data_IF_921960727230
#
_entry.id   IF_921960727230
#
_cell.length_a   1.000
_cell.length_b   1.000
_cell.length_c   1.000
_cell.angle_alpha   90.00
_cell.angle_beta   90.00
_cell.angle_gamma   90.00
#
_symmetry.space_group_name_H-M   'P 1'
#
loop_
_entity.id
_entity.type
_entity.pdbx_description
1 polymer ?
#
# COMPACT_ATOMS: atom_id res chain seq x y z
N UNK A 1 -21.17 -26.77 18.76
CA UNK A 1 -22.04 -26.22 17.70
C UNK A 1 -20.79 -26.65 16.20
N UNK A 2 -20.89 -27.06 15.65
CA UNK A 2 -19.90 -27.21 14.32
C UNK A 2 -21.37 -26.49 12.99
N UNK A 3 -20.08 -25.29 12.24
CA UNK A 3 -20.38 -24.58 11.42
C UNK A 3 -20.30 -25.72 10.29
N UNK A 4 -21.49 -25.72 9.43
CA UNK A 4 -21.81 -26.30 8.71
C UNK A 4 -21.20 -25.46 7.24
N UNK A 5 -19.96 -25.74 7.04
CA UNK A 5 -18.97 -24.82 5.97
C UNK A 5 -19.91 -25.39 4.83
N UNK A 6 -20.65 -25.77 4.27
CA UNK A 6 -21.36 -26.28 3.18
C UNK A 6 -22.50 -25.29 2.89
N UNK A 7 -23.24 -25.63 4.27
CA UNK A 7 -24.16 -24.31 4.37
C UNK A 7 -24.25 -22.95 4.73
N UNK A 8 -23.19 -22.71 5.19
CA UNK A 8 -22.51 -21.40 5.23
C UNK A 8 -22.34 -20.97 3.81
N UNK A 9 -21.61 -21.89 2.57
CA UNK A 9 -21.08 -21.51 1.53
C UNK A 9 -22.65 -21.48 0.60
N UNK A 10 -23.32 -21.95 0.87
CA UNK A 10 -24.66 -22.49 -0.10
C UNK A 10 -25.42 -20.73 0.23
N UNK A 11 -25.57 -20.45 1.34
CA UNK A 11 -26.26 -19.17 1.71
C UNK A 11 -25.32 -18.04 1.43
N UNK A 12 -23.80 -17.74 2.00
CA UNK A 12 -23.21 -16.86 0.79
C UNK A 12 -23.11 -16.39 -0.44
N UNK A 13 -23.18 -17.86 -1.16
CA UNK A 13 -23.73 -17.72 -2.89
C UNK A 13 -25.27 -17.09 -3.38
N UNK A 14 -26.11 -17.67 -2.58
CA UNK A 14 -27.38 -17.00 -2.41
C UNK A 14 -27.10 -15.31 -2.08
N UNK A 15 -26.86 -14.81 -1.27
CA UNK A 15 -26.57 -13.60 -1.23
C UNK A 15 -25.96 -12.55 -1.84
N UNK A 16 -24.87 -13.67 -2.10
CA UNK A 16 -23.97 -12.65 -3.35
C UNK A 16 -24.80 -12.79 -4.56
N UNK A 17 -25.79 -13.83 -5.22
CA UNK A 17 -26.91 -13.68 -6.16
C UNK A 17 -27.37 -12.31 -6.33
N UNK A 18 -28.34 -12.54 -4.92
CA UNK A 18 -29.22 -11.16 -4.46
C UNK A 18 -28.42 -9.64 -4.57
N UNK A 19 -27.40 -9.88 -4.14
CA UNK A 19 -26.90 -8.56 -3.88
C UNK A 19 -25.97 -7.98 -5.45
N UNK A 20 -25.68 -9.23 -5.89
CA UNK A 20 -25.18 -8.24 -7.38
C UNK A 20 -26.06 -8.18 -8.51
N UNK A 21 -27.31 -9.12 -8.24
CA UNK A 21 -28.81 -8.08 -9.08
C UNK A 21 -29.27 -6.92 -8.55
N UNK A 22 -28.95 -6.83 -7.16
CA UNK A 22 -29.07 -5.44 -6.72
C UNK A 22 -27.98 -3.96 -7.03
N UNK A 23 -26.77 -4.77 -7.09
CA UNK A 23 -25.96 -3.81 -7.47
C UNK A 23 -25.91 -3.64 -9.06
N UNK A 24 -26.34 -4.13 -9.74
CA UNK A 24 -26.32 -4.37 -11.33
C UNK A 24 -27.65 -2.94 -11.23
N UNK A 25 -28.29 -3.40 -10.78
CA UNK A 25 -29.93 -2.29 -10.64
C UNK A 25 -29.32 -1.02 -9.97
N UNK A 26 -28.11 -0.95 -9.64
CA UNK A 26 -27.66 0.41 -8.73
C UNK A 26 -27.59 1.78 -9.29
N UNK A 27 -27.66 2.70 -9.27
CA UNK A 27 -27.68 4.08 -10.14
C UNK A 27 -26.20 4.02 -10.17
N UNK A 28 -25.43 3.84 -11.22
CA UNK A 28 -24.07 3.71 -11.35
C UNK A 28 -23.32 5.17 -11.32
N UNK A 29 -24.25 6.14 -11.47
CA UNK A 29 -24.05 7.26 -11.23
C UNK A 29 -23.66 7.53 -9.88
N UNK A 30 -23.95 7.05 -8.91
CA UNK A 30 -23.99 7.51 -7.35
C UNK A 30 -22.24 6.38 -7.65
N UNK A 31 -22.11 5.55 -7.79
CA UNK A 31 -20.40 5.28 -7.86
C UNK A 31 -19.49 5.99 -8.34
N UNK A 32 -19.77 6.72 -9.16
CA UNK A 32 -18.55 7.56 -9.67
C UNK A 32 -18.72 8.85 -9.42
N UNK A 33 -20.03 9.36 -8.60
CA UNK A 33 -20.10 10.42 -7.66
C UNK A 33 -19.27 10.14 -6.22
N UNK A 34 -19.22 8.67 -5.80
CA UNK A 34 -18.61 8.44 -4.55
C UNK A 34 -16.78 8.13 -4.99
N UNK A 35 -16.89 8.04 -6.32
CA UNK A 35 -14.90 7.76 -6.47
C UNK A 35 -15.17 9.11 -6.39
N UNK A 36 -15.46 10.04 -7.52
CA UNK A 36 -14.74 11.56 -7.55
C UNK A 36 -14.73 12.16 -6.41
N UNK A 37 -15.71 11.72 -5.28
CA UNK A 37 -15.84 12.42 -3.99
C UNK A 37 -14.34 11.90 -2.63
N UNK A 38 -14.29 10.71 -3.12
CA UNK A 38 -13.17 9.87 -2.09
C UNK A 38 -11.70 10.46 -2.56
N UNK A 39 -11.68 10.77 -4.24
CA UNK A 39 -10.02 11.69 -4.83
C UNK A 39 -10.35 13.37 -4.29
N UNK A 40 -11.41 13.66 -4.50
CA UNK A 40 -11.52 14.90 -4.48
C UNK A 40 -11.02 14.80 -2.99
N UNK A 41 -12.10 14.79 -2.43
CA UNK A 41 -11.68 14.86 -0.62
C UNK A 41 -10.63 14.53 -0.19
N UNK A 42 -9.48 13.80 -1.05
CA UNK A 42 -8.79 13.84 -0.35
C UNK A 42 -7.18 14.02 -0.70
N UNK A 43 -7.84 14.68 -1.77
CA UNK A 43 -6.27 15.34 -2.58
C UNK A 43 -6.44 16.66 -2.22
N UNK A 44 -7.69 17.13 -1.32
CA UNK A 44 -7.91 18.53 -1.01
C UNK A 44 -7.82 18.87 0.81
N UNK A 45 -8.74 17.88 1.32
CA UNK A 45 -8.78 17.88 2.79
C UNK A 45 -7.48 17.82 3.60
N UNK A 46 -5.88 17.41 3.35
CA UNK A 46 -4.71 16.96 3.86
C UNK A 46 -3.61 17.46 3.25
N UNK A 47 -2.76 18.05 3.46
CA UNK A 47 -1.38 18.83 3.32
C UNK A 47 -0.52 17.80 4.05
N UNK A 48 0.14 17.07 2.55
CA UNK A 48 1.23 16.18 2.55
C UNK A 48 2.23 17.14 3.39
N UNK A 49 3.22 16.42 3.78
CA UNK A 49 4.79 17.09 4.70
C UNK A 49 5.74 16.73 3.62
N UNK A 50 6.45 17.52 3.78
CA UNK A 50 7.83 17.65 2.92
C UNK A 50 8.44 16.79 3.80
N UNK A 51 9.49 16.03 2.90
CA UNK A 51 10.17 14.66 3.86
C UNK A 51 11.56 15.23 3.89
N UNK A 52 11.74 17.12 3.92
CA UNK A 52 13.48 17.41 3.81
C UNK A 52 13.71 18.76 5.14
N UNK A 53 12.42 18.86 6.23
CA UNK A 53 12.29 20.05 6.78
C UNK A 53 12.14 21.20 6.05
N UNK A 54 12.30 21.53 5.01
CA UNK A 54 12.05 22.91 4.35
C UNK A 54 10.72 22.64 3.69
N UNK A 55 10.31 24.03 3.87
CA UNK A 55 8.79 24.21 3.35
C UNK A 55 8.33 24.15 1.94
N UNK A 56 8.43 23.28 1.12
CA UNK A 56 7.78 22.71 -0.36
C UNK A 56 6.56 23.72 0.06
N UNK A 57 6.48 24.77 -1.00
CA UNK A 57 5.46 25.60 -0.94
C UNK A 57 4.18 24.00 -1.53
N UNK A 58 3.34 24.01 -0.99
CA UNK A 58 2.34 23.30 -1.25
C UNK A 58 1.36 23.32 -2.10
N UNK A 59 2.07 22.80 -3.70
CA UNK A 59 1.01 22.65 -4.60
C UNK A 59 -0.21 21.46 -4.30
N UNK A 60 -1.04 21.97 -5.28
CA UNK A 60 -2.06 20.79 -5.26
C UNK A 60 -2.08 20.22 -6.54
N UNK A 61 -2.59 18.67 -6.87
CA UNK A 61 -2.90 18.26 -7.87
C UNK A 61 -3.90 18.28 -9.06
N UNK A 62 -3.45 19.01 -10.04
CA UNK A 62 -4.66 18.71 -10.68
C UNK A 62 -5.94 18.40 -10.53
N UNK A 63 -6.62 18.83 -10.57
CA UNK A 63 -8.05 18.26 -10.20
C UNK A 63 -8.77 17.65 -11.75
N UNK A 64 -8.17 17.98 -12.68
CA UNK A 64 -8.43 17.30 -13.84
C UNK A 64 -8.11 15.89 -13.94
N UNK A 65 -7.09 15.24 -13.37
CA UNK A 65 -6.32 14.36 -13.23
C UNK A 65 -7.50 13.36 -12.43
N UNK A 66 -7.40 13.82 -11.05
CA UNK A 66 -8.37 13.53 -9.86
C UNK A 66 -9.69 12.67 -10.28
N UNK A 67 -10.40 13.84 -11.01
CA UNK A 67 -11.53 13.33 -11.93
C UNK A 67 -11.33 12.05 -12.43
N UNK A 68 -10.40 12.58 -13.80
CA UNK A 68 -10.19 11.42 -14.68
C UNK A 68 -9.82 9.93 -14.26
N UNK A 69 -8.87 9.74 -13.27
CA UNK A 69 -8.38 8.85 -12.38
C UNK A 69 -9.54 8.16 -12.09
N UNK A 70 -10.53 9.33 -11.10
CA UNK A 70 -12.03 8.43 -10.48
C UNK A 70 -12.95 7.92 -11.61
N UNK A 71 -13.21 8.09 -12.45
CA UNK A 71 -14.11 7.74 -13.84
C UNK A 71 -13.56 6.65 -14.20
N UNK A 72 -11.91 6.48 -14.31
CA UNK A 72 -11.33 5.38 -14.87
C UNK A 72 -11.50 4.02 -13.94
N UNK A 73 -11.22 4.31 -12.71
CA UNK A 73 -11.14 3.23 -11.61
C UNK A 73 -12.48 2.98 -11.36
N UNK A 74 -13.77 3.97 -11.62
CA UNK A 74 -15.14 3.54 -11.46
C UNK A 74 -15.60 2.36 -12.44
N UNK A 75 -14.59 2.89 -13.71
CA UNK A 75 -14.94 1.67 -14.56
C UNK A 75 -14.49 0.51 -14.77
N UNK A 76 -13.15 0.16 -14.15
CA UNK A 76 -12.32 -0.54 -14.22
C UNK A 76 -12.96 -1.50 -12.65
N UNK A 77 -13.43 -0.81 -11.72
CA UNK A 77 -14.14 -1.27 -10.50
C UNK A 77 -15.30 -2.46 -11.17
N UNK A 78 -16.37 -1.48 -11.77
CA UNK A 78 -17.40 -1.79 -12.47
C UNK A 78 -17.07 -3.28 -13.22
N UNK A 79 -16.53 -3.15 -14.30
CA UNK A 79 -15.99 -4.33 -15.12
C UNK A 79 -15.11 -5.27 -14.11
N UNK A 80 -14.36 -5.30 -13.25
CA UNK A 80 -14.17 -6.02 -12.13
C UNK A 80 -15.24 -6.80 -11.51
N UNK A 81 -16.40 -5.91 -11.07
CA UNK A 81 -17.35 -6.28 -10.92
C UNK A 81 -18.44 -7.54 -11.62
N UNK A 82 -18.55 -7.15 -13.02
CA UNK A 82 -18.46 -8.01 -13.59
C UNK A 82 -18.22 -9.80 -13.52
N UNK A 83 -16.83 -9.75 -13.40
CA UNK A 83 -16.14 -10.78 -13.69
C UNK A 83 -16.09 -11.26 -12.37
N UNK A 84 -15.30 -10.93 -11.39
CA UNK A 84 -15.49 -11.17 -10.31
C UNK A 84 -15.79 -10.42 -8.94
N UNK A 85 -17.27 -10.43 -8.79
CA UNK A 85 -17.99 -9.93 -7.74
C UNK A 85 -17.21 -9.90 -6.29
N UNK A 86 -17.07 -11.59 -5.87
CA UNK A 86 -16.84 -11.73 -4.67
C UNK A 86 -15.83 -11.47 -4.16
N UNK A 87 -14.09 -11.45 -5.12
CA UNK A 87 -12.78 -10.45 -4.73
C UNK A 87 -13.37 -9.36 -4.57
N UNK A 88 -14.04 -8.50 -5.43
CA UNK A 88 -14.20 -6.81 -5.54
C UNK A 88 -14.93 -6.73 -3.41
N UNK A 89 -15.95 -7.36 -3.17
CA UNK A 89 -16.38 -7.72 -2.33
C UNK A 89 -15.62 -7.38 -1.12
N UNK A 90 -14.75 -8.89 -1.03
CA UNK A 90 -13.50 -9.08 -0.01
C UNK A 90 -13.12 -7.76 0.46
N UNK A 91 -12.54 -7.17 -1.03
CA UNK A 91 -11.53 -6.17 -1.21
C UNK A 91 -11.88 -5.00 -0.45
N UNK A 92 -13.12 -4.75 -0.62
CA UNK A 92 -13.81 -3.55 -0.04
C UNK A 92 -14.19 -3.77 1.32
N UNK A 93 -14.30 -5.00 1.83
CA UNK A 93 -14.23 -5.23 3.17
C UNK A 93 -12.83 -5.02 4.09
N UNK A 94 -11.49 -5.59 3.10
CA UNK A 94 -10.55 -5.43 3.90
C UNK A 94 -9.71 -3.94 3.76
N UNK A 95 -10.59 -3.38 2.74
CA UNK A 95 -10.37 -1.61 2.50
C UNK A 95 -11.12 -0.81 3.59
N UNK A 96 -12.40 -1.09 3.16
CA UNK A 96 -12.98 0.28 4.03
C UNK A 96 -13.47 -0.44 5.92
N UNK A 97 -13.26 -1.42 6.54
CA UNK A 97 -13.60 -2.23 7.51
C UNK A 97 -12.70 -1.33 8.92
N UNK A 98 -11.52 -2.13 8.31
CA UNK A 98 -10.48 -1.02 9.26
C UNK A 98 -10.72 -0.01 9.03
N UNK A 99 -11.02 0.97 8.23
CA UNK A 99 -11.07 2.65 8.10
C UNK A 99 -11.68 2.85 9.08
N UNK A 100 -13.16 2.70 9.30
CA UNK A 100 -14.71 2.43 9.51
C UNK A 100 -13.98 2.49 11.20
N UNK A 101 -13.65 1.61 11.40
CA UNK A 101 -13.33 1.18 12.62
C UNK A 101 -12.47 2.38 13.29
N UNK A 102 -11.01 2.48 12.70
CA UNK A 102 -10.26 3.52 13.37
C UNK A 102 -10.87 4.98 12.84
N UNK A 103 -11.97 5.62 12.48
CA UNK A 103 -12.66 6.51 12.12
C UNK A 103 -12.99 6.33 13.14
N UNK A 104 -14.35 5.62 13.27
CA UNK A 104 -15.34 5.64 14.87
C UNK A 104 -14.22 5.73 16.23
N UNK A 105 -13.83 4.76 16.35
CA UNK A 105 -12.50 5.03 17.20
C UNK A 105 -11.94 6.61 17.47
N UNK A 106 -11.54 6.60 16.81
CA UNK A 106 -10.59 8.63 16.59
C UNK A 106 -11.65 9.64 16.91
N UNK A 107 -13.17 8.92 16.43
CA UNK A 107 -14.50 10.50 16.95
C UNK A 107 -14.64 10.07 18.31
N UNK A 108 -14.73 8.69 19.31
CA UNK A 108 -14.99 8.11 20.61
C UNK A 108 -13.70 9.19 21.26
N UNK A 109 -12.91 8.96 20.57
CA UNK A 109 -11.63 9.38 21.59
C UNK A 109 -11.14 11.02 21.33
N UNK A 110 -11.68 11.87 20.52
CA UNK A 110 -12.12 13.00 20.10
C UNK A 110 -13.12 13.41 21.28
N UNK A 111 -14.07 13.08 21.14
CA UNK A 111 -15.69 13.20 22.34
C UNK A 111 -14.77 12.92 23.82
N UNK A 112 -14.63 12.08 24.13
CA UNK A 112 -13.96 11.62 25.57
C UNK A 112 -12.98 12.51 25.96
N UNK A 113 -11.86 12.19 25.24
CA UNK A 113 -10.22 12.95 25.46
C UNK A 113 -10.13 14.10 24.86
N UNK A 114 -11.09 14.82 24.04
CA UNK A 114 -10.87 16.23 23.44
C UNK A 114 -9.41 15.93 22.49
N UNK A 115 -8.87 14.96 22.32
CA UNK A 115 -7.68 14.52 21.29
C UNK A 115 -8.51 14.31 20.12
N UNK A 116 -7.52 14.41 18.58
CA UNK A 116 -8.00 14.41 17.77
C UNK A 116 -7.06 13.01 16.85
N UNK A 117 -5.66 12.86 17.83
CA UNK A 117 -4.63 12.65 16.99
C UNK A 117 -5.18 11.10 15.90
N UNK A 118 -6.12 10.12 16.93
CA UNK A 118 -6.90 8.95 16.15
C UNK A 118 -7.34 9.26 14.86
N UNK A 119 -8.33 10.55 15.10
CA UNK A 119 -9.30 10.58 13.92
C UNK A 119 -8.39 10.89 12.55
N UNK A 120 -7.17 12.38 12.89
CA UNK A 120 -6.62 12.76 12.24
C UNK A 120 -5.76 11.37 11.32
N UNK A 121 -4.75 10.62 11.90
CA UNK A 121 -4.03 10.04 11.78
C UNK A 121 -4.79 8.66 10.91
N UNK A 122 -6.26 8.37 10.92
CA UNK A 122 -7.51 7.45 10.48
C UNK A 122 -7.52 8.21 8.70
N UNK A 123 -8.03 9.24 8.94
CA UNK A 123 -8.16 10.11 7.98
C UNK A 123 -6.48 10.36 6.95
N UNK A 124 -5.57 10.60 7.25
CA UNK A 124 -4.39 10.42 6.88
C UNK A 124 -3.86 9.27 5.89
N UNK A 125 -4.20 8.01 6.76
CA UNK A 125 -3.95 6.62 6.47
C UNK A 125 -4.85 6.49 4.86
N UNK A 126 -6.19 6.72 5.27
CA UNK A 126 -7.19 6.82 3.87
C UNK A 126 -6.49 7.61 2.84
N UNK A 127 -6.58 8.44 2.64
CA UNK A 127 -6.19 9.30 1.96
C UNK A 127 -5.19 8.96 1.31
N UNK A 128 -3.81 8.22 1.61
CA UNK A 128 -3.14 8.15 1.31
C UNK A 128 -3.26 7.14 -0.08
N UNK A 129 -3.96 6.35 -0.39
CA UNK A 129 -4.28 5.23 -1.03
C UNK A 129 -4.88 6.25 -2.62
N UNK A 130 -5.67 8.03 -2.58
CA UNK A 130 -5.68 8.42 -3.15
C UNK A 130 -5.14 9.74 -3.77
N UNK A 131 -4.00 10.04 -3.22
CA UNK A 131 -3.15 11.03 -3.16
C UNK A 131 -2.24 11.39 -4.36
N UNK A 132 -2.97 11.96 -5.23
CA UNK A 132 -1.61 12.26 -6.59
C UNK A 132 -0.98 13.33 -6.29
N UNK A 133 0.51 13.40 -7.05
CA UNK A 133 1.58 13.87 -6.34
C UNK A 133 1.37 14.97 -7.20
N UNK A 134 1.72 16.47 -6.52
CA UNK A 134 0.86 18.32 -6.90
C UNK A 134 2.07 18.36 -8.31
N UNK A 135 3.44 17.92 -8.57
CA UNK A 135 4.29 17.75 -10.03
C UNK A 135 3.99 17.66 -10.88
N UNK A 136 3.29 16.61 -10.70
CA UNK A 136 2.88 15.48 -11.75
C UNK A 136 2.13 15.92 -12.94
N UNK A 137 2.51 16.19 -14.62
CA UNK A 137 1.59 16.39 -15.34
C UNK A 137 0.26 15.94 -15.16
N UNK A 138 -0.86 16.04 -16.12
CA UNK A 138 -2.40 15.78 -15.68
C UNK A 138 -2.56 13.99 -16.19
N UNK A 139 -1.32 13.32 -17.48
CA UNK A 139 -1.36 11.89 -17.72
C UNK A 139 -0.55 11.51 -16.59
N UNK A 140 0.50 12.00 -15.75
CA UNK A 140 1.48 11.14 -14.97
C UNK A 140 0.72 11.07 -14.02
N UNK A 141 -0.10 12.07 -13.02
CA UNK A 141 -0.96 12.13 -12.22
C UNK A 141 -2.14 10.98 -12.16
N UNK A 142 -2.83 10.83 -13.70
CA UNK A 142 -3.99 9.66 -13.78
C UNK A 142 -3.28 8.48 -13.46
N UNK A 143 -2.14 8.34 -14.08
CA UNK A 143 -1.81 6.60 -14.24
C UNK A 143 -1.07 6.64 -13.06
N UNK A 144 -0.39 7.51 -12.07
CA UNK A 144 0.28 6.84 -10.64
C UNK A 144 -0.54 6.87 -9.80
N UNK A 145 -2.11 7.13 -9.87
CA UNK A 145 -3.56 6.36 -9.14
C UNK A 145 -3.59 5.58 -9.81
N UNK A 146 -3.71 5.60 -10.91
CA UNK A 146 -4.34 3.99 -11.45
C UNK A 146 -3.02 2.82 -11.23
N UNK A 147 -1.94 3.18 -11.34
CA UNK A 147 -1.05 2.37 -10.95
C UNK A 147 -0.97 1.68 -9.25
N UNK A 148 -1.10 2.83 -8.50
CA UNK A 148 -1.27 2.54 -7.18
C UNK A 148 -2.31 1.94 -6.44
N UNK A 149 -3.44 1.81 -7.41
CA UNK A 149 -4.92 1.14 -6.89
C UNK A 149 -5.03 -0.25 -7.48
N UNK A 150 -4.49 -0.75 -8.57
CA UNK A 150 -4.52 -1.42 -9.27
C UNK A 150 -3.29 -2.56 -9.20
N UNK A 151 -2.05 -2.25 -9.24
CA UNK A 151 -0.50 -2.77 -9.44
C UNK A 151 -0.01 -2.51 -8.18
N UNK A 152 0.01 -1.86 -7.44
CA UNK A 152 0.58 -1.67 -5.85
C UNK A 152 -0.24 -2.03 -4.68
N UNK A 153 -1.63 -2.37 -5.10
CA UNK A 153 -2.68 -3.17 -4.10
C UNK A 153 -2.56 -4.04 -3.16
N UNK A 154 -2.11 -5.06 -3.38
CA UNK A 154 -2.19 -5.91 -2.82
C UNK A 154 -1.42 -5.83 -1.40
N UNK A 155 -0.24 -5.30 -1.54
CA UNK A 155 0.81 -4.94 -0.37
C UNK A 155 0.07 -3.58 0.57
N UNK A 156 0.04 -2.82 -0.64
CA UNK A 156 -0.94 -1.25 0.23
C UNK A 156 -1.95 -1.53 1.01
N UNK A 157 -3.00 -2.68 0.32
CA UNK A 157 -4.28 -3.32 1.36
C UNK A 157 -3.98 -3.46 2.42
N UNK A 158 -2.74 -4.00 2.70
CA UNK A 158 -2.16 -5.06 3.75
C UNK A 158 -1.86 -4.10 4.63
N UNK A 159 -0.55 -2.95 4.35
CA UNK A 159 -0.52 -1.57 4.99
C UNK A 159 -1.37 -0.41 5.77
N UNK A 160 -2.34 -0.33 4.43
CA UNK A 160 -3.50 0.23 5.07
C UNK A 160 -4.32 -0.45 5.98
N UNK A 161 -4.73 -1.85 6.15
CA UNK A 161 -5.12 -2.39 6.78
C UNK A 161 -4.33 -2.51 8.78
N UNK A 162 -3.39 -2.46 8.52
CA UNK A 162 -2.63 -2.45 9.44
C UNK A 162 -2.54 -1.52 10.34
N UNK A 163 -1.89 -0.29 9.44
CA UNK A 163 -2.18 1.11 9.77
C UNK A 163 -3.05 1.48 10.68
N UNK A 164 -4.64 1.19 10.08
CA UNK A 164 -5.35 1.51 10.58
C UNK A 164 -5.72 0.81 12.09
N UNK A 165 -5.60 -0.54 12.17
CA UNK A 165 -5.81 -1.58 13.43
C UNK A 165 -5.19 -0.86 14.02
N UNK A 166 -3.90 -0.82 13.82
CA UNK A 166 -2.80 -0.40 14.92
C UNK A 166 -2.87 1.59 15.10
N UNK A 167 -3.71 2.38 14.86
CA UNK A 167 -3.95 3.28 14.86
C UNK A 167 -5.37 3.58 16.03
N UNK A 168 -6.25 2.23 15.27
CA UNK A 168 -7.25 2.62 16.66
C UNK A 168 -6.68 2.21 17.83
N UNK A 169 -5.77 1.10 17.60
CA UNK A 169 -5.16 0.93 18.98
C UNK A 169 -4.30 1.85 19.98
N UNK A 170 -4.03 2.69 19.36
CA UNK A 170 -3.30 3.90 19.71
C UNK A 170 -1.51 3.38 19.93
N UNK A 171 -1.11 2.44 19.34
CA UNK A 171 0.10 2.43 18.95
C UNK A 171 0.64 3.26 17.87
N UNK A 172 0.00 3.97 17.35
CA UNK A 172 0.50 4.89 16.07
C UNK A 172 0.58 6.16 16.78
N UNK A 173 1.64 7.04 16.68
CA UNK A 173 2.10 8.78 17.67
C UNK A 173 1.76 8.90 15.96
N UNK A 174 1.97 9.25 15.18
CA UNK A 174 1.87 10.06 13.96
C UNK A 174 2.03 9.33 12.96
N UNK A 175 1.26 10.14 11.58
CA UNK A 175 1.10 9.59 10.20
C UNK A 175 1.52 11.17 9.33
N UNK A 176 2.85 10.83 8.94
CA UNK A 176 3.11 12.04 7.97
C UNK A 176 3.05 11.13 6.03
N UNK A 177 2.02 11.80 5.60
CA UNK A 177 1.89 12.06 4.07
C UNK A 177 3.07 12.12 3.43
N UNK A 178 3.71 11.29 1.91
CA UNK A 178 4.72 12.54 1.72
C UNK A 178 4.90 11.69 0.42
N UNK A 179 4.31 12.16 -0.81
CA UNK A 179 4.79 11.36 -2.28
C UNK A 179 3.84 10.13 -2.26
N UNK A 180 2.61 10.33 -2.00
CA UNK A 180 1.48 9.15 -1.94
C UNK A 180 2.40 8.10 -1.06
N UNK A 181 3.00 8.37 -0.35
CA UNK A 181 3.48 7.53 1.09
C UNK A 181 3.05 7.70 2.32
N UNK A 182 2.39 6.86 3.19
CA UNK A 182 1.97 6.92 4.75
C UNK A 182 3.40 6.81 5.33
N UNK A 183 4.05 7.27 6.34
CA UNK A 183 4.34 6.78 7.07
C UNK A 183 4.63 7.14 8.39
N UNK A 184 3.88 5.47 9.16
CA UNK A 184 3.23 5.69 10.49
C UNK A 184 4.73 5.64 11.56
N UNK A 185 4.93 6.31 12.42
CA UNK A 185 5.54 6.52 13.80
C UNK A 185 5.03 6.05 14.33
N UNK A 186 5.62 5.30 15.79
CA UNK A 186 5.25 5.02 17.10
C UNK A 186 5.67 4.18 17.71
N UNK A 187 4.90 3.16 18.55
CA UNK A 187 5.07 1.85 19.52
C UNK A 187 4.54 0.99 18.78
N UNK A 188 5.05 0.80 17.14
CA UNK A 188 4.51 -0.56 16.42
C UNK A 188 5.37 -1.58 16.95
N UNK A 189 4.06 -2.60 17.19
CA UNK A 189 4.32 -3.91 17.68
C UNK A 189 5.38 -4.94 16.58
N UNK A 190 5.41 -4.67 15.77
CA UNK A 190 6.25 -5.24 13.86
C UNK A 190 7.61 -4.95 14.30
N UNK A 191 8.69 -5.38 13.59
CA UNK A 191 9.67 -5.16 13.65
C UNK A 191 10.03 -3.51 13.31
N UNK A 192 11.39 -3.63 13.90
CA UNK A 192 11.97 -1.60 13.76
C UNK A 192 11.24 -0.90 12.88
N UNK A 193 11.04 -1.64 11.53
CA UNK A 193 10.85 -1.18 10.10
C UNK A 193 10.17 -2.28 9.69
N UNK A 194 9.21 -2.00 8.69
CA UNK A 194 8.54 -2.47 7.55
C UNK A 194 7.64 -1.09 6.37
N UNK A 195 7.84 -1.98 5.14
CA UNK A 195 7.19 -1.13 4.39
C UNK A 195 6.02 -2.41 3.34
N UNK A 196 5.21 -1.76 3.45
CA UNK A 196 4.03 -2.58 2.83
C UNK A 196 3.67 -1.17 1.74
N UNK A 197 3.63 -1.55 1.14
CA UNK A 197 2.88 -0.84 -0.67
C UNK A 197 3.65 0.33 -0.13
N UNK A 198 2.55 1.31 -0.54
CA UNK A 198 2.90 2.53 0.20
C UNK A 198 2.13 3.14 1.41
N UNK A 199 2.96 2.00 2.39
CA UNK A 199 2.81 2.57 4.12
C UNK A 199 4.05 1.77 4.31
N UNK A 200 5.01 3.00 5.38
CA UNK A 200 5.97 2.51 5.90
C UNK A 200 5.53 2.75 7.64
N UNK A 201 5.43 1.51 8.27
CA UNK A 201 5.35 1.06 9.40
C UNK A 201 6.97 1.57 10.19
N UNK A 202 7.47 2.32 10.82
CA UNK A 202 8.71 2.28 11.69
C UNK A 202 8.24 2.41 13.53
N UNK A 203 9.01 2.13 13.98
CA UNK A 203 8.56 1.94 15.42
C UNK A 203 9.94 3.33 16.20
N UNK A 204 9.15 3.85 17.15
CA UNK A 204 10.28 5.28 17.04
C UNK A 204 10.49 5.23 18.72
N UNK A 205 11.26 3.52 19.00
CA UNK A 205 11.10 3.43 20.81
C UNK A 205 12.74 4.45 21.37
N UNK A 206 13.59 5.02 20.22
CA UNK A 206 14.93 5.46 20.41
C UNK A 206 14.46 6.85 20.05
N UNK A 207 13.52 7.30 19.42
CA UNK A 207 13.51 8.82 19.08
C UNK A 207 12.86 9.51 20.18
N UNK A 208 13.04 10.54 20.52
CA UNK A 208 12.09 11.25 21.48
C UNK A 208 11.08 11.50 20.62
N UNK A 209 10.14 12.27 21.19
CA UNK A 209 8.69 12.64 20.74
C UNK A 209 8.61 13.29 19.07
N UNK A 210 9.36 13.47 18.85
CA UNK A 210 9.86 14.08 17.40
C UNK A 210 9.10 13.65 16.37
N UNK A 211 8.27 14.12 15.52
CA UNK A 211 7.41 14.33 14.77
C UNK A 211 7.79 14.44 13.39
N UNK A 212 9.03 14.98 13.29
CA UNK A 212 9.40 15.60 12.74
C UNK A 212 10.05 14.66 11.40
N UNK A 213 9.89 14.49 10.44
CA UNK A 213 10.48 13.83 9.48
C UNK A 213 11.48 14.31 9.04
N UNK A 214 12.89 14.33 8.89
CA UNK A 214 13.90 15.01 7.97
C UNK A 214 14.24 14.09 7.58
N UNK A 215 14.70 13.40 6.58
CA UNK A 215 15.71 12.53 5.90
C UNK A 215 16.52 13.51 5.29
N UNK A 216 16.98 14.27 5.09
CA UNK A 216 18.15 15.28 5.13
C UNK A 216 19.32 14.66 6.48
N UNK A 217 18.68 14.36 7.49
CA UNK A 217 19.33 14.02 8.64
C UNK A 217 20.30 12.39 8.71
N UNK A 218 21.36 12.45 8.67
CA UNK A 218 22.18 11.09 8.42
C UNK A 218 22.69 10.47 9.58
N UNK A 219 22.48 10.91 10.94
CA UNK A 219 23.11 10.30 12.44
C UNK A 219 22.16 10.06 13.03
N UNK A 220 20.47 9.77 12.68
CA UNK A 220 19.31 9.50 13.04
C UNK A 220 18.96 7.90 12.39
N UNK A 221 19.17 7.52 13.33
CA UNK A 221 18.87 5.57 13.07
C UNK A 221 17.65 6.05 13.11
N UNK A 222 15.93 6.69 13.39
CA UNK A 222 14.88 6.46 12.63
C UNK A 222 15.28 7.22 11.44
N UNK A 223 15.73 8.14 10.99
CA UNK A 223 15.53 8.46 9.64
C UNK A 223 15.90 7.48 8.70
N UNK A 224 17.56 7.13 8.81
CA UNK A 224 18.22 6.01 8.00
C UNK A 224 17.61 4.92 7.94
N UNK A 225 16.42 4.17 8.86
CA UNK A 225 15.34 3.33 9.06
C UNK A 225 14.32 3.59 7.52
N UNK A 226 13.74 5.23 8.23
CA UNK A 226 12.95 5.21 7.03
C UNK A 226 13.55 5.24 5.45
N UNK A 227 14.50 5.81 5.75
CA UNK A 227 15.16 5.59 3.77
C UNK A 227 15.10 4.15 3.81
N UNK A 228 15.28 3.61 4.29
CA UNK A 228 15.48 2.15 4.36
C UNK A 228 14.17 1.28 4.17
N UNK A 229 13.16 1.69 4.37
CA UNK A 229 11.72 1.17 4.18
C UNK A 229 11.38 1.78 3.30
N UNK A 230 11.85 3.07 2.95
CA UNK A 230 10.95 3.92 1.83
C UNK A 230 11.71 3.14 0.49
N UNK A 231 13.12 2.43 0.59
CA UNK A 231 13.36 1.50 -0.90
C UNK A 231 12.86 0.50 -0.89
N UNK A 232 12.12 -0.14 0.13
CA UNK A 232 11.29 -1.24 -0.19
C UNK A 232 9.83 -0.90 -0.79
N UNK A 233 9.53 0.69 -0.70
CA UNK A 233 8.37 1.11 -0.72
C UNK A 233 8.59 1.23 -2.44
N UNK A 234 10.20 1.43 -3.03
CA UNK A 234 10.15 1.59 -4.07
C UNK A 234 10.29 0.06 -5.02
N UNK A 235 10.66 -0.89 -4.26
CA UNK A 235 10.68 -2.14 -4.77
C UNK A 235 9.32 -2.45 -4.95
N UNK A 236 8.07 -2.26 -4.16
CA UNK A 236 6.77 -2.80 -3.78
C UNK A 236 6.33 -1.87 -5.44
N UNK A 237 6.49 -0.76 -6.06
CA UNK A 237 6.38 0.13 -6.45
C UNK A 237 6.42 -0.35 -7.88
N UNK A 238 7.82 -1.09 -8.23
CA UNK A 238 8.41 -1.57 -9.22
C UNK A 238 7.62 -3.05 -9.41
N UNK A 239 7.42 -3.77 -8.34
CA UNK A 239 6.63 -5.22 -8.90
C UNK A 239 5.37 -5.44 -8.51
N UNK A 240 4.73 -4.40 -8.06
CA UNK A 240 3.44 -4.84 -7.77
C UNK A 240 3.01 -6.10 -7.15
N UNK A 241 2.12 -6.92 -7.78
CA UNK A 241 1.52 -7.66 -6.58
C UNK A 241 2.64 -9.04 -6.34
N UNK A 242 4.20 -9.51 -7.00
CA UNK A 242 5.24 -10.04 -6.98
C UNK A 242 6.05 -9.53 -5.64
N UNK A 243 5.62 -8.29 -4.91
CA UNK A 243 6.28 -7.62 -4.50
C UNK A 243 6.63 -8.55 -3.01
N UNK A 244 5.93 -9.42 -2.06
CA UNK A 244 6.22 -9.88 -1.36
C UNK A 244 6.34 -11.39 -1.07
N UNK A 245 6.56 -11.82 -2.18
CA UNK A 245 7.08 -13.18 -2.56
C UNK A 245 8.64 -12.75 -3.17
N UNK A 246 9.02 -11.62 -3.75
CA UNK A 246 10.50 -11.40 -4.28
C UNK A 246 11.20 -10.67 -3.30
N UNK A 247 10.60 -9.79 -2.88
CA UNK A 247 11.11 -9.36 -2.02
C UNK A 247 11.27 -8.69 -0.20
N UNK A 248 9.36 -9.04 0.23
CA UNK A 248 9.05 -8.39 1.43
C UNK A 248 9.33 -9.71 2.57
N UNK A 249 9.52 -11.11 1.85
CA UNK A 249 9.43 -12.55 2.87
C UNK A 249 10.69 -12.46 2.58
N UNK A 250 11.28 -12.50 1.91
CA UNK A 250 13.22 -13.03 1.71
C UNK A 250 13.38 -11.97 2.20
N UNK A 251 13.01 -10.62 2.56
CA UNK A 251 13.94 -9.15 3.33
C UNK A 251 13.67 -9.85 5.06
N UNK A 252 12.47 -9.98 5.05
CA UNK A 252 11.49 -10.26 6.74
C UNK A 252 12.62 -11.73 6.78
N UNK A 253 12.85 -12.31 5.97
CA UNK A 253 13.72 -13.55 6.26
C UNK A 253 15.16 -13.61 6.34
N UNK A 254 15.59 -12.79 5.61
CA UNK A 254 17.34 -12.73 5.50
C UNK A 254 17.35 -11.53 4.68
N UNK A 255 19.32 -11.08 5.55
CA UNK A 255 19.38 -9.56 5.24
C UNK A 255 20.34 -10.02 4.30
N UNK A 256 20.03 -10.14 2.92
CA UNK A 256 20.79 -10.06 1.57
C UNK A 256 20.19 -9.34 0.54
N UNK A 257 20.30 -9.67 -0.57
CA UNK A 257 20.18 -9.15 -1.76
C UNK A 257 18.60 -7.71 -2.04
N UNK A 258 17.87 -7.91 -0.86
CA UNK A 258 16.68 -7.36 -1.41
C UNK A 258 17.06 -6.38 0.02
N UNK A 259 17.72 -5.89 0.47
CA UNK A 259 18.42 -5.07 1.39
C UNK A 259 18.96 -4.17 0.89
N UNK A 260 19.99 -4.70 0.42
CA UNK A 260 21.27 -3.59 -0.65
C UNK A 260 20.43 -3.24 -1.70
N UNK A 261 18.93 -3.88 -2.46
CA UNK A 261 18.48 -3.40 -3.72
C UNK A 261 17.50 -1.94 -3.12
N UNK A 262 17.05 -2.25 -1.96
CA UNK A 262 16.26 -0.79 -1.46
C UNK A 262 17.36 -0.13 -0.88
N UNK A 263 18.08 -0.26 -0.39
CA UNK A 263 18.65 1.41 0.39
C UNK A 263 19.22 1.77 -1.06
N UNK A 264 19.79 0.62 -1.83
CA UNK A 264 20.24 1.93 -3.21
C UNK A 264 18.83 2.33 -4.15
N UNK A 265 18.01 2.14 -4.10
CA UNK A 265 16.88 2.55 -4.73
C UNK A 265 16.45 3.98 -4.03
N UNK A 266 16.04 3.67 -2.57
CA UNK A 266 16.17 5.00 -1.46
C UNK A 266 17.16 6.14 -1.64
N UNK A 267 18.43 5.53 -1.87
CA UNK A 267 19.41 6.61 -1.62
C UNK A 267 19.26 7.57 -3.54
N UNK A 268 19.29 6.17 -4.59
CA UNK A 268 19.13 7.17 -5.52
C UNK A 268 17.88 7.92 -5.78
N UNK A 269 16.99 7.36 -5.23
CA UNK A 269 15.54 8.43 -5.61
C UNK A 269 16.20 9.81 -5.00
N UNK A 270 16.34 9.81 -3.35
CA UNK A 270 16.51 10.84 -2.75
C UNK A 270 17.71 11.94 -3.10
N UNK A 271 19.08 11.32 -3.88
CA UNK A 271 19.59 12.08 -4.65
C UNK A 271 18.87 12.54 -6.13
N UNK A 272 18.56 12.36 -6.72
CA UNK A 272 17.69 12.51 -7.84
C UNK A 272 16.81 13.55 -7.57
N UNK A 273 15.41 13.46 -7.01
CA UNK A 273 14.70 14.33 -6.14
C UNK A 273 15.45 15.03 -5.36
N UNK A 274 16.16 15.13 -4.44
CA UNK A 274 15.96 16.39 -4.02
C UNK A 274 17.50 16.20 -3.31
N UNK A 275 18.82 15.90 -3.76
CA UNK A 275 20.01 16.33 -4.04
C UNK A 275 20.23 16.10 -2.64
N UNK A 276 19.57 14.91 -1.85
CA UNK A 276 20.31 14.34 -0.49
C UNK A 276 21.16 13.02 -0.99
N UNK A 277 22.86 13.33 -0.74
CA UNK A 277 23.34 12.44 -0.56
C UNK A 277 23.25 11.07 -0.03
N UNK A 278 23.89 9.92 -0.89
CA UNK A 278 23.59 8.75 -0.27
C UNK A 278 23.97 8.73 0.94
N UNK A 279 23.63 7.72 2.03
CA UNK A 279 24.20 7.32 3.31
C UNK A 279 24.19 5.79 3.61
N UNK A 280 23.89 5.13 2.36
CA UNK A 280 23.86 3.51 2.26
C UNK A 280 25.27 2.99 1.84
N UNK A 281 26.37 2.09 1.77
CA UNK A 281 26.99 1.66 1.58
C UNK A 281 26.70 0.97 0.17
N UNK A 282 25.79 0.31 -0.11
CA UNK A 282 24.93 -0.42 -1.27
C UNK A 282 25.09 0.70 -2.47
N UNK A 283 25.38 2.43 -2.25
CA UNK A 283 25.42 3.38 -3.78
C UNK A 283 26.54 3.31 -4.27
N UNK A 284 27.26 2.70 -3.29
CA UNK A 284 29.27 3.12 -4.24
C UNK A 284 29.50 1.69 -4.69
N UNK A 285 29.00 0.73 -4.86
CA UNK A 285 29.13 -0.34 -5.42
C UNK A 285 28.96 -0.54 -6.80
N UNK A 286 29.17 -1.29 -7.79
CA UNK A 286 28.52 -1.79 -8.89
C UNK A 286 27.28 -2.31 -8.84
N UNK A 287 26.31 -1.98 -8.19
CA UNK A 287 24.86 -2.60 -7.70
C UNK A 287 24.21 -2.21 -8.66
N UNK A 288 23.67 -3.51 -9.20
CA UNK A 288 22.50 -3.16 -10.47
C UNK A 288 20.75 -2.98 -9.87
N UNK A 289 20.10 -2.66 -9.25
CA UNK A 289 18.79 -2.75 -9.22
C UNK A 289 17.88 -4.18 -9.45
N UNK A 290 17.71 -5.44 -8.55
CA UNK A 290 16.97 -6.70 -9.25
C UNK A 290 15.83 -6.28 -9.59
N UNK A 291 15.38 -6.31 -10.52
CA UNK A 291 13.62 -6.33 -11.03
C UNK A 291 12.68 -7.94 -11.11
N UNK A 292 11.37 -7.94 -10.95
CA UNK A 292 10.79 -9.17 -11.34
C UNK A 292 10.99 -9.60 -12.55
N UNK A 293 11.03 -10.92 -12.94
CA UNK A 293 11.68 -11.09 -14.14
C UNK A 293 9.85 -11.19 -15.04
N UNK A 294 9.69 -11.09 -16.00
CA UNK A 294 8.47 -11.38 -16.74
C UNK A 294 8.08 -12.45 -16.75
N UNK A 295 8.54 -13.76 -16.54
CA UNK A 295 8.38 -15.14 -16.75
C UNK A 295 7.61 -15.15 -15.42
N UNK A 296 8.22 -14.67 -14.02
CA UNK A 296 7.57 -14.97 -13.12
C UNK A 296 6.34 -14.46 -13.50
N UNK A 297 5.72 -13.57 -13.67
CA UNK A 297 4.63 -12.91 -13.82
C UNK A 297 3.96 -13.46 -14.50
N UNK A 298 4.25 -14.22 -16.15
CA UNK A 298 3.37 -14.57 -16.73
C UNK A 298 3.55 -15.97 -16.12
N UNK A 299 4.31 -17.02 -15.18
CA UNK A 299 4.18 -18.07 -14.54
C UNK A 299 3.12 -17.98 -13.55
N UNK A 300 2.59 -16.52 -12.85
CA UNK A 300 1.79 -16.57 -11.71
C UNK A 300 0.27 -16.45 -12.53
N UNK A 301 0.29 -15.48 -13.52
CA UNK A 301 -0.91 -15.33 -14.45
C UNK A 301 -1.55 -16.58 -14.73
N UNK A 302 -0.52 -17.45 -15.54
CA UNK A 302 -0.93 -18.87 -16.06
C UNK A 302 -1.42 -19.91 -14.95
N UNK A 303 -0.80 -20.07 -13.69
CA UNK A 303 -1.47 -20.73 -12.96
C UNK A 303 -2.69 -20.11 -12.35
N UNK A 304 -2.91 -18.77 -12.08
CA UNK A 304 -4.04 -18.29 -11.62
C UNK A 304 -5.11 -18.60 -12.63
N UNK A 305 -4.64 -18.20 -13.57
CA UNK A 305 -5.96 -18.46 -14.91
C UNK A 305 -6.42 -20.40 -14.53
N UNK A 306 -5.18 -21.20 -14.83
CA UNK A 306 -5.37 -22.70 -14.35
C UNK A 306 -6.41 -22.56 -13.18
N UNK A 307 -6.04 -22.32 -11.83
CA UNK A 307 -6.83 -22.29 -10.42
C UNK A 307 -8.16 -21.92 -10.97
N UNK A 308 -8.49 -20.71 -11.78
CA UNK A 308 -9.85 -20.62 -12.06
C UNK A 308 -10.29 -21.31 -12.93
N UNK A 309 -9.82 -22.22 -13.70
CA UNK A 309 -10.75 -23.28 -15.02
C UNK A 309 -10.62 -24.42 -13.82
N UNK A 310 -10.29 -24.68 -12.64
CA UNK A 310 -10.25 -25.69 -12.07
C UNK A 310 -11.21 -25.99 -10.53
N UNK A 311 -11.46 -24.82 -9.98
CA UNK A 311 -11.89 -24.30 -9.23
C UNK A 311 -12.65 -22.74 -8.82
N UNK A 312 -12.85 -22.40 -9.52
CA UNK A 312 -13.32 -20.97 -9.87
C UNK A 312 -12.22 -20.18 -9.19
N UNK A 313 -13.22 -18.95 -7.99
CA UNK A 313 -12.66 -18.52 -6.88
C UNK A 313 -11.97 -18.91 -6.35
N UNK A 314 -12.10 -20.21 -5.26
CA UNK A 314 -11.43 -20.63 -4.24
C UNK A 314 -9.68 -21.74 -5.14
N UNK A 315 -10.12 -21.86 -6.73
CA UNK A 315 -8.56 -22.90 -7.65
C UNK A 315 -8.38 -21.75 -7.71
N UNK A 316 -8.85 -20.40 -8.12
CA UNK A 316 -7.95 -19.43 -8.23
C UNK A 316 -6.85 -18.72 -6.96
N UNK A 317 -7.60 -18.57 -5.92
CA UNK A 317 -6.93 -18.35 -4.84
C UNK A 317 -5.65 -19.11 -4.41
N UNK A 318 -5.55 -20.53 -4.44
CA UNK A 318 -4.99 -21.68 -3.85
C UNK A 318 -4.22 -21.68 -5.07
N UNK A 319 -4.08 -21.55 -6.36
CA UNK A 319 -3.36 -21.30 -7.27
C UNK A 319 -2.17 -20.20 -6.96
N UNK A 320 -3.18 -18.99 -6.70
CA UNK A 320 -2.05 -17.51 -6.66
C UNK A 320 -1.31 -18.07 -5.08
N UNK A 321 -1.41 -18.79 -4.23
CA UNK A 321 -1.09 -18.61 -3.12
C UNK A 321 0.18 -19.84 -2.95
N UNK A 322 -0.48 -20.91 -4.21
CA UNK A 322 1.13 -21.82 -4.20
C UNK A 322 1.87 -21.12 -5.04
N UNK A 323 1.96 -20.38 -5.94
CA UNK A 323 2.63 -20.05 -7.18
C UNK A 323 3.49 -18.68 -6.77
N UNK A 324 2.61 -17.84 -5.21
CA UNK A 324 3.18 -16.97 -4.94
C UNK A 324 4.48 -17.61 -3.34
N UNK A 325 3.96 -18.87 -2.87
CA UNK A 325 5.11 -19.48 -2.11
C UNK A 325 6.41 -19.68 -2.78
N UNK A 326 6.02 -20.47 -4.39
CA UNK A 326 6.95 -21.16 -4.98
C UNK A 326 7.79 -20.03 -5.31
N UNK A 327 7.55 -18.87 -5.97
CA UNK A 327 8.33 -17.94 -5.95
C UNK A 327 9.07 -17.21 -4.96
N UNK A 328 8.74 -17.12 -3.68
CA UNK A 328 9.16 -16.82 -2.41
C UNK A 328 10.44 -17.44 -2.44
N UNK A 329 10.10 -19.19 -2.48
CA UNK A 329 10.78 -20.11 -1.73
C UNK A 329 12.59 -19.61 -2.73
N UNK A 330 12.67 -19.85 -4.19
CA UNK A 330 13.24 -19.28 -5.19
C UNK A 330 13.84 -18.35 -5.26
N UNK A 331 13.00 -17.46 -4.33
CA UNK A 331 14.06 -16.08 -3.97
C UNK A 331 14.72 -16.27 -2.60
N UNK A 332 14.28 -17.21 -1.89
CA UNK A 332 15.27 -17.15 -0.21
C UNK A 332 16.29 -17.93 -0.94
N UNK A 333 16.25 -18.84 -1.93
CA UNK A 333 17.42 -19.54 -2.33
C UNK A 333 18.45 -18.87 -3.12
N UNK A 334 18.62 -17.87 -3.50
CA UNK A 334 19.28 -16.77 -3.87
C UNK A 334 20.37 -15.71 -2.85
N UNK A 335 20.08 -15.92 -1.66
CA UNK A 335 21.26 -15.59 -0.79
C UNK A 335 22.53 -16.07 -0.64
N UNK A 336 23.06 -16.48 -1.72
CA UNK A 336 24.43 -16.87 -1.25
C UNK A 336 25.04 -16.40 -3.01
N UNK A 337 24.02 -16.47 -4.07
CA UNK A 337 24.80 -16.31 -5.27
C UNK A 337 25.44 -14.20 -5.33
N UNK A 338 26.52 -14.35 -5.42
CA UNK A 338 27.21 -12.84 -6.14
C UNK A 338 26.37 -12.44 -6.70
N UNK A 339 25.76 -11.51 -5.93
CA UNK A 339 25.64 -10.10 -7.35
C UNK A 339 26.58 -10.08 -8.16
N UNK A 340 26.79 -10.08 -9.58
CA UNK A 340 27.37 -9.87 -10.12
C UNK A 340 27.29 -8.21 -10.83
#
# INVERSE_FOLDING_TARGET
MAIDFIELSAELRLWLLLFRNDLMQQPWQLFIIAWISVFVVSGFLIRPISLIGKSIEYKRPPISSMITASILLCLITGFLNTLIPDFLIVWLWIFLLPFILSLLTGFFYLLINKNSKILRNSIALFTANFYIEADKSFLQGTLRALIRLIWEQPQTLIGHGIGQILNCTGFVSSVALSDGIAILTGNIPLANGVALGSYILVTSRYSGTDTHIDLSERNSYLMALIRHELGHTFQSRRSGPLYLFKYGIPSAMSQGWTEKDAEFRSDRYLLINYGLPPIFSSYQKDYSPVGANTAAYLLMLATMIWGAVWGATAGLFGAYLFIAGFIALFNLGKIHSKIL
#
